data_IF_654313616149
#
_entry.id   IF_654313616149
#
_cell.length_a   1.000
_cell.length_b   1.000
_cell.length_c   1.000
_cell.angle_alpha   90.00
_cell.angle_beta   90.00
_cell.angle_gamma   90.00
#
_symmetry.space_group_name_H-M   'P 1'
#
loop_
_entity.id
_entity.type
_entity.pdbx_description
1 polymer ?
#
# COMPACT_ATOMS: atom_id res chain seq x y z
N UNK A 1 9.21 -11.54 11.01
CA UNK A 1 8.46 -11.69 10.20
C UNK A 1 6.55 -10.66 9.99
N UNK A 2 6.31 -9.38 9.18
CA UNK A 2 4.88 -8.95 9.26
C UNK A 2 3.94 -9.71 8.40
N UNK A 3 2.62 -9.78 8.28
CA UNK A 3 1.72 -10.36 7.74
C UNK A 3 2.29 -9.83 6.13
N UNK A 4 2.25 -8.77 6.08
CA UNK A 4 2.83 -8.11 4.19
C UNK A 4 4.04 -8.85 3.62
N UNK A 5 5.27 -9.13 4.87
CA UNK A 5 6.29 -9.87 4.46
C UNK A 5 5.80 -11.15 4.11
N UNK A 6 4.81 -12.28 4.89
CA UNK A 6 4.22 -13.01 5.03
C UNK A 6 3.78 -13.12 3.21
N UNK A 7 2.08 -12.68 2.94
CA UNK A 7 2.05 -12.65 1.91
C UNK A 7 3.36 -12.52 0.22
N UNK A 8 4.41 -11.58 1.11
CA UNK A 8 5.07 -11.44 -0.33
C UNK A 8 6.03 -12.60 -0.53
N UNK A 9 5.99 -13.10 0.81
CA UNK A 9 7.27 -14.66 0.98
C UNK A 9 6.21 -16.03 0.25
N UNK A 10 4.89 -15.85 0.74
CA UNK A 10 3.92 -16.94 -0.08
C UNK A 10 3.82 -16.25 -1.89
N UNK A 11 4.10 -15.15 -2.36
CA UNK A 11 3.74 -15.30 -3.69
C UNK A 11 5.48 -15.55 -4.05
N UNK A 12 6.16 -15.10 -3.41
CA UNK A 12 7.49 -15.58 -3.99
C UNK A 12 7.42 -16.79 -4.08
N UNK A 13 7.20 -17.71 -3.09
CA UNK A 13 6.85 -19.72 -3.26
C UNK A 13 6.08 -20.07 -4.67
N UNK A 14 5.24 -19.49 -4.49
CA UNK A 14 4.24 -19.40 -6.32
C UNK A 14 5.28 -19.29 -7.34
N UNK A 15 5.56 -18.17 -7.13
CA UNK A 15 6.62 -17.75 -8.25
C UNK A 15 7.67 -18.95 -8.71
N UNK A 16 7.99 -19.05 -7.39
CA UNK A 16 9.35 -20.78 -7.72
C UNK A 16 8.51 -21.74 -8.27
N UNK A 17 7.68 -21.89 -7.98
CA UNK A 17 6.55 -23.23 -8.11
C UNK A 17 6.07 -23.14 -9.62
N UNK A 18 6.04 -21.93 -10.21
CA UNK A 18 6.03 -21.75 -11.88
C UNK A 18 7.23 -21.99 -12.43
N UNK A 19 8.15 -21.33 -12.12
CA UNK A 19 9.37 -21.20 -12.96
C UNK A 19 9.91 -22.28 -12.30
N UNK A 20 10.11 -23.16 -11.42
CA UNK A 20 10.50 -24.87 -11.83
C UNK A 20 9.23 -25.48 -12.26
N UNK A 21 8.78 -25.46 -13.04
CA UNK A 21 7.55 -25.68 -13.94
C UNK A 21 6.81 -27.28 -12.70
N UNK A 22 6.80 -26.77 -11.57
CA UNK A 22 6.25 -27.80 -10.66
C UNK A 22 4.75 -27.32 -10.61
N UNK A 23 4.09 -26.20 -11.15
CA UNK A 23 3.01 -25.27 -11.14
C UNK A 23 3.01 -24.81 -12.14
N UNK A 24 1.92 -25.54 -12.53
CA UNK A 24 1.17 -24.57 -14.30
C UNK A 24 0.15 -23.90 -14.35
N UNK A 25 0.18 -22.56 -13.24
CA UNK A 25 -0.70 -21.52 -12.88
C UNK A 25 -0.27 -20.01 -13.29
N UNK A 26 -1.15 -19.22 -13.65
CA UNK A 26 -0.93 -17.93 -13.94
C UNK A 26 -0.22 -17.40 -12.09
N UNK A 27 0.78 -16.47 -11.92
CA UNK A 27 1.06 -15.81 -11.00
C UNK A 27 -0.16 -14.92 -10.61
N UNK A 28 -0.55 -14.79 -9.29
CA UNK A 28 -1.49 -13.92 -9.01
C UNK A 28 -0.69 -13.03 -8.82
N UNK A 29 -1.41 -11.52 -8.96
CA UNK A 29 -0.25 -10.44 -8.72
C UNK A 29 -0.24 -10.24 -6.91
N UNK A 30 -0.91 -10.40 -6.21
CA UNK A 30 -0.81 -10.54 -5.02
C UNK A 30 -1.12 -12.02 -3.99
N UNK A 31 -0.61 -12.20 -3.33
CA UNK A 31 -0.94 -13.32 -2.27
C UNK A 31 -1.69 -12.49 -1.16
N UNK A 32 -2.80 -13.22 -0.29
CA UNK A 32 -3.17 -12.54 0.78
C UNK A 32 -3.24 -13.40 2.01
N UNK A 33 -2.77 -13.15 3.23
CA UNK A 33 -2.27 -13.76 4.23
C UNK A 33 -3.56 -13.04 5.55
N UNK A 34 -4.67 -13.90 5.95
CA UNK A 34 -4.69 -13.35 6.69
C UNK A 34 -5.06 -13.73 8.32
N UNK A 35 -5.07 -13.56 9.29
CA UNK A 35 -5.13 -13.72 10.90
C UNK A 35 -6.43 -15.25 11.22
N UNK A 36 -5.66 -15.73 11.53
CA UNK A 36 -6.70 -17.53 11.93
C UNK A 36 -7.66 -16.62 12.36
N UNK A 37 -9.33 -17.59 12.31
CA UNK A 37 -10.16 -17.05 13.44
C UNK A 37 -9.64 -17.75 14.71
N UNK A 38 -10.69 -17.71 15.82
CA UNK A 38 -10.32 -17.97 17.36
C UNK A 38 -11.18 -19.78 17.04
N UNK A 39 -10.08 -20.66 17.33
CA UNK A 39 -10.47 -21.81 17.26
C UNK A 39 -9.66 -22.38 15.46
N UNK A 40 -9.41 -21.81 14.71
CA UNK A 40 -8.21 -21.92 13.80
C UNK A 40 -6.80 -22.47 14.21
N UNK A 41 -5.66 -22.83 12.85
CA UNK A 41 -4.23 -23.65 13.53
C UNK A 41 -3.92 -22.22 12.94
N UNK A 42 -1.95 -22.32 13.71
CA UNK A 42 -1.30 -21.70 13.32
C UNK A 42 -2.18 -19.31 13.53
N UNK A 43 -0.96 -19.15 13.34
CA UNK A 43 -1.63 -17.57 13.36
C UNK A 43 -2.48 -16.94 12.35
N UNK A 44 -1.26 -17.11 11.02
CA UNK A 44 -2.37 -16.75 9.83
C UNK A 44 -2.74 -18.03 8.77
N UNK A 45 -3.30 -17.53 7.99
CA UNK A 45 -3.86 -18.19 6.93
C UNK A 45 -3.73 -17.99 5.58
N UNK A 46 -3.47 -18.57 4.35
CA UNK A 46 -3.62 -18.59 2.72
C UNK A 46 -4.67 -19.63 2.36
N UNK A 47 -5.73 -18.64 1.22
CA UNK A 47 -6.69 -19.32 0.71
C UNK A 47 -5.60 -19.57 -1.00
N UNK A 48 -4.73 -19.28 -0.91
CA UNK A 48 -3.87 -19.10 -2.32
C UNK A 48 -3.65 -20.72 -2.79
N UNK A 49 -3.53 -21.76 -2.46
CA UNK A 49 -3.58 -23.05 -3.16
C UNK A 49 -5.39 -23.37 -3.57
N UNK A 50 -6.03 -23.26 -2.71
CA UNK A 50 -7.88 -23.51 -3.40
C UNK A 50 -7.71 -22.10 -4.92
N UNK A 51 -7.11 -21.12 -4.95
CA UNK A 51 -7.19 -20.17 -6.13
C UNK A 51 -6.35 -20.55 -7.51
N UNK A 52 -5.28 -21.47 -6.60
CA UNK A 52 -4.50 -21.79 -8.18
C UNK A 52 -4.44 -23.13 -8.37
N UNK A 53 -5.63 -23.79 -7.81
CA UNK A 53 -6.43 -25.13 -8.03
C UNK A 53 -6.72 -25.68 -9.27
N UNK A 54 -7.68 -24.70 -9.42
CA UNK A 54 -8.45 -24.73 -10.79
C UNK A 54 -7.66 -24.84 -12.22
N UNK A 55 -6.47 -23.10 -12.27
CA UNK A 55 -5.81 -23.19 -13.04
C UNK A 55 -4.75 -23.99 -13.22
N UNK A 56 -4.68 -24.58 -12.56
CA UNK A 56 -2.94 -25.21 -12.52
C UNK A 56 -3.37 -26.74 -13.19
N UNK A 57 -5.02 -27.37 -12.70
CA UNK A 57 -5.39 -28.98 -13.25
C UNK A 57 -5.14 -29.43 -12.28
N UNK A 58 -4.53 -29.22 -10.96
CA UNK A 58 -4.18 -30.29 -10.14
C UNK A 58 -5.69 -30.16 -8.57
N UNK A 59 -5.24 -31.06 -7.90
CA UNK A 59 -6.03 -31.05 -6.43
C UNK A 59 -5.67 -29.45 -5.76
N UNK A 60 -6.47 -28.74 -4.81
CA UNK A 60 -6.30 -28.22 -4.52
C UNK A 60 -4.94 -28.10 -2.92
N UNK A 61 -5.02 -29.73 -2.02
CA UNK A 61 -4.32 -30.21 -1.19
C UNK A 61 -3.14 -30.51 -2.16
N UNK A 62 -2.97 -31.03 -3.13
CA UNK A 62 -1.55 -30.94 -4.51
C UNK A 62 -0.61 -29.62 -4.16
N UNK A 63 -1.66 -28.78 -4.57
CA UNK A 63 -0.80 -27.43 -5.01
C UNK A 63 -0.52 -27.05 -3.20
N UNK A 64 -1.40 -27.10 -2.16
CA UNK A 64 -0.78 -26.84 -0.96
C UNK A 64 0.23 -26.84 -0.72
N UNK A 65 0.69 -28.36 -0.71
CA UNK A 65 2.25 -29.19 -0.72
C UNK A 65 3.46 -28.81 -1.72
N UNK A 66 3.37 -28.56 -2.71
CA UNK A 66 4.19 -27.80 -3.53
C UNK A 66 4.55 -26.66 -3.02
N UNK A 67 3.33 -25.87 -2.50
CA UNK A 67 3.85 -24.63 -1.86
C UNK A 67 4.60 -24.76 -0.30
N UNK A 68 3.44 -25.30 0.07
CA UNK A 68 4.28 -25.89 1.81
C UNK A 68 6.13 -25.95 1.24
N UNK A 69 6.20 -26.86 0.97
CA UNK A 69 7.66 -27.21 0.69
C UNK A 69 8.28 -26.28 0.54
N UNK A 70 7.93 -25.15 -0.62
CA UNK A 70 8.99 -24.07 -0.88
C UNK A 70 8.97 -23.21 0.69
N UNK A 71 8.20 -23.16 1.19
CA UNK A 71 7.72 -22.50 2.82
C UNK A 71 8.39 -22.84 3.62
N UNK A 72 8.28 -23.88 3.77
CA UNK A 72 9.09 -24.61 5.04
C UNK A 72 10.71 -24.27 5.20
N UNK A 73 10.95 -23.62 6.15
CA UNK A 73 12.51 -22.97 6.35
C UNK A 73 12.52 -21.71 5.69
N UNK A 74 11.05 -21.13 4.83
CA UNK A 74 11.20 -19.81 5.19
C UNK A 74 11.47 -18.45 6.14
N UNK A 75 12.76 -17.82 6.22
CA UNK A 75 12.83 -16.97 7.26
C UNK A 75 11.63 -16.58 8.16
N UNK A 76 11.60 -16.96 9.51
CA UNK A 76 10.58 -16.43 10.07
C UNK A 76 9.52 -16.99 10.21
N UNK A 77 9.19 -18.30 9.40
CA UNK A 77 7.95 -19.24 9.23
C UNK A 77 8.81 -20.47 10.09
N UNK A 78 7.67 -20.92 11.27
CA UNK A 78 8.16 -21.68 12.30
C UNK A 78 7.78 -23.06 11.41
N UNK A 79 6.39 -23.21 11.07
CA UNK A 79 5.69 -23.99 10.32
C UNK A 79 4.62 -23.82 9.51
N UNK A 80 4.12 -24.50 8.72
CA UNK A 80 3.23 -24.52 7.68
C UNK A 80 2.36 -25.88 7.75
N UNK A 81 1.30 -25.58 8.20
CA UNK A 81 0.24 -27.23 8.20
C UNK A 81 -1.07 -26.93 7.07
N UNK A 82 -1.14 -27.84 6.52
CA UNK A 82 -2.51 -28.17 5.08
C UNK A 82 -3.26 -28.68 6.29
N UNK A 83 -4.16 -27.32 5.91
CA UNK A 83 -6.15 -28.04 6.95
C UNK A 83 -6.70 -28.11 5.89
N UNK A 84 -8.02 -28.91 5.84
CA UNK A 84 -9.22 -28.59 4.97
C UNK A 84 -8.90 -28.80 3.66
N UNK A 85 -9.35 -28.54 2.35
CA UNK A 85 -9.28 -28.76 0.87
C UNK A 85 -7.94 -28.22 0.91
N UNK A 86 -6.75 -27.41 1.38
CA UNK A 86 -6.21 -26.55 0.66
C UNK A 86 -6.11 -25.75 1.25
N UNK A 87 -6.13 -25.14 2.80
CA UNK A 87 -6.07 -23.98 3.57
C UNK A 87 -4.12 -24.31 3.84
N UNK A 88 -3.96 -23.22 3.87
CA UNK A 88 -2.15 -23.28 4.40
C UNK A 88 -2.31 -21.94 5.27
N UNK A 89 -1.24 -22.94 6.58
CA UNK A 89 -1.57 -22.20 8.26
C UNK A 89 -0.43 -22.17 8.44
N UNK A 90 0.27 -20.84 8.95
CA UNK A 90 1.10 -20.75 8.99
C UNK A 90 2.07 -20.38 10.61
N UNK A 91 2.41 -20.72 11.09
CA UNK A 91 2.87 -21.12 12.52
C UNK A 91 4.51 -20.05 12.07
N UNK A 92 4.17 -18.71 12.77
CA UNK A 92 5.50 -17.48 12.69
C UNK A 92 6.71 -17.72 13.73
N UNK A 93 7.54 -17.91 13.74
CA UNK A 93 8.98 -17.90 14.97
C UNK A 93 9.25 -16.97 15.38
N UNK A 94 8.48 -17.23 16.32
CA UNK A 94 7.71 -15.84 17.52
C UNK A 94 9.22 -15.25 17.73
N UNK A 95 10.67 -15.96 17.95
CA UNK A 95 12.26 -15.45 18.35
C UNK A 95 12.42 -14.31 17.35
N UNK A 96 11.98 -14.97 15.69
CA UNK A 96 12.57 -14.20 14.75
C UNK A 96 11.67 -12.97 14.67
N UNK A 97 10.30 -13.17 14.91
CA UNK A 97 8.78 -12.32 14.81
C UNK A 97 9.10 -10.96 16.22
N UNK A 98 9.92 -11.32 17.46
CA UNK A 98 10.10 -10.49 18.68
C UNK A 98 11.41 -9.55 18.02
N UNK A 99 12.21 -10.09 17.17
CA UNK A 99 13.61 -9.33 16.74
C UNK A 99 13.12 -8.29 15.65
N UNK A 100 12.17 -9.15 14.54
CA UNK A 100 12.12 -7.86 13.48
C UNK A 100 11.02 -7.27 14.16
N UNK A 101 10.05 -7.11 14.54
CA UNK A 101 9.51 -6.22 15.28
C UNK A 101 9.96 -4.81 16.42
N UNK A 102 11.04 -5.29 16.71
CA UNK A 102 11.96 -4.49 17.65
C UNK A 102 13.00 -3.66 16.85
N UNK A 103 13.12 -4.51 15.72
CA UNK A 103 13.96 -3.41 14.45
C UNK A 103 13.38 -2.63 13.93
N UNK A 104 12.06 -3.18 13.34
CA UNK A 104 11.22 -2.04 12.82
C UNK A 104 10.77 -0.96 13.66
N UNK A 105 10.52 -0.98 15.23
CA UNK A 105 10.29 -0.11 15.87
C UNK A 105 11.46 0.78 15.58
N UNK A 106 12.85 0.16 15.90
CA UNK A 106 13.78 1.07 15.99
C UNK A 106 14.60 1.93 15.07
N UNK A 107 13.96 1.26 13.87
CA UNK A 107 14.37 1.56 12.68
C UNK A 107 13.55 2.96 12.63
N UNK A 108 11.66 2.90 13.01
CA UNK A 108 10.87 3.89 12.60
C UNK A 108 11.51 5.22 13.96
N UNK A 109 11.74 4.44 14.73
CA UNK A 109 12.42 6.33 15.79
C UNK A 109 13.42 6.60 14.98
N UNK A 110 14.98 5.73 14.31
CA UNK A 110 16.02 6.36 13.76
C UNK A 110 15.24 7.55 12.87
N UNK A 111 14.64 6.66 12.03
CA UNK A 111 14.36 7.86 10.86
C UNK A 111 13.44 8.79 10.77
N UNK A 112 12.54 8.77 12.14
CA UNK A 112 11.74 9.63 12.68
C UNK A 112 10.27 10.05 11.94
N UNK A 113 10.28 11.51 11.14
CA UNK A 113 9.66 11.99 10.25
C UNK A 113 10.05 11.93 8.58
N UNK A 114 11.61 11.32 8.50
CA UNK A 114 12.01 10.56 7.26
C UNK A 114 11.40 9.06 7.25
N UNK A 115 11.04 8.27 8.11
CA UNK A 115 10.23 6.97 8.07
C UNK A 115 9.50 6.81 6.76
N UNK A 116 9.75 5.71 5.89
CA UNK A 116 8.72 5.24 4.85
C UNK A 116 8.81 6.48 3.37
N UNK A 117 9.65 7.49 3.65
CA UNK A 117 10.41 7.98 2.55
C UNK A 117 11.21 7.28 1.52
N UNK A 118 11.42 7.68 0.30
CA UNK A 118 11.98 7.05 -0.28
C UNK A 118 13.06 7.79 -1.66
N UNK A 119 13.24 7.10 -2.46
CA UNK A 119 13.92 7.38 -3.93
C UNK A 119 13.31 7.12 -5.13
N UNK A 120 12.21 6.69 -4.87
CA UNK A 120 11.43 5.57 -6.37
C UNK A 120 10.70 6.50 -7.37
N UNK A 121 10.61 8.01 -7.09
CA UNK A 121 10.47 8.70 -7.82
C UNK A 121 11.85 9.67 -8.59
N UNK A 122 13.28 9.40 -7.83
CA UNK A 122 13.79 10.73 -8.04
C UNK A 122 14.07 10.78 -9.57
N UNK A 123 14.24 12.26 -9.58
CA UNK A 123 14.58 12.43 -10.89
C UNK A 123 13.18 12.68 -11.90
N UNK A 124 12.29 12.89 -10.76
CA UNK A 124 10.84 12.94 -12.27
C UNK A 124 10.34 14.01 -11.55
N UNK A 125 9.65 14.53 -12.61
CA UNK A 125 9.08 16.11 -12.19
C UNK A 125 7.52 16.75 -12.84
N UNK A 126 6.43 15.27 -12.29
CA UNK A 126 5.49 15.61 -12.73
C UNK A 126 4.43 16.75 -12.65
N UNK A 127 3.91 17.47 -13.01
CA UNK A 127 2.97 18.75 -13.14
C UNK A 127 1.92 17.71 -13.08
N UNK A 128 1.19 18.65 -11.79
CA UNK A 128 -0.22 18.34 -11.03
C UNK A 128 -1.41 19.52 -11.74
N UNK A 129 -1.88 19.42 -12.44
CA UNK A 129 -3.18 20.01 -12.62
C UNK A 129 -4.57 20.25 -12.06
N UNK A 130 -5.23 21.00 -11.21
CA UNK A 130 -5.98 21.19 -10.42
C UNK A 130 -7.08 22.24 -11.21
N UNK A 131 -8.86 21.73 -10.71
CA UNK A 131 -9.64 23.31 -11.01
C UNK A 131 -9.60 24.29 -9.74
N UNK A 132 -9.62 25.43 -9.71
CA UNK A 132 -9.34 26.61 -9.13
C UNK A 132 -11.10 26.09 -8.08
N UNK A 133 -10.84 25.18 -7.65
CA UNK A 133 -11.81 24.96 -6.17
C UNK A 133 -10.50 23.98 -5.11
N UNK A 134 -11.48 23.66 -3.85
CA UNK A 134 -10.49 24.55 -2.76
C UNK A 134 -10.37 22.93 -2.21
N UNK A 135 -11.03 21.76 -2.73
CA UNK A 135 -11.08 20.14 -2.02
C UNK A 135 -9.99 20.19 -3.45
N UNK A 136 -10.13 20.06 -4.67
CA UNK A 136 -9.06 20.20 -5.52
C UNK A 136 -7.93 20.50 -5.34
N UNK A 137 -7.31 21.54 -4.39
CA UNK A 137 -6.35 22.31 -4.30
C UNK A 137 -5.75 21.14 -3.07
N UNK A 138 -6.47 21.00 -2.14
CA UNK A 138 -5.98 20.60 -0.97
C UNK A 138 -5.61 18.60 -1.56
N UNK A 139 -6.19 18.36 -2.33
CA UNK A 139 -6.24 17.03 -2.81
C UNK A 139 -4.87 17.04 -3.64
N UNK A 140 -4.78 18.35 -4.79
CA UNK A 140 -3.27 18.34 -5.37
C UNK A 140 -2.15 18.44 -4.52
N UNK A 141 -2.56 19.00 -3.33
CA UNK A 141 -1.10 18.87 -2.22
C UNK A 141 -0.84 17.52 -1.35
N UNK A 142 -2.01 16.87 -0.78
CA UNK A 142 -1.74 15.72 -0.52
C UNK A 142 -1.12 14.47 -1.17
N UNK A 143 -1.27 14.52 -3.13
CA UNK A 143 -0.46 13.94 -4.19
C UNK A 143 0.41 14.66 -4.03
N UNK A 144 0.69 15.74 -4.09
CA UNK A 144 2.20 16.50 -4.26
C UNK A 144 3.41 15.74 -3.27
N UNK A 145 2.16 15.71 -1.78
CA UNK A 145 3.33 15.37 -0.68
C UNK A 145 3.65 13.65 -0.93
N UNK A 146 2.52 13.08 -1.16
CA UNK A 146 3.08 11.55 -1.21
C UNK A 146 3.85 11.34 -2.39
N UNK A 147 4.02 12.02 -3.72
CA UNK A 147 5.14 12.34 -4.48
C UNK A 147 6.31 12.79 -4.07
N UNK A 148 6.13 13.54 -3.65
CA UNK A 148 7.85 14.08 -3.01
C UNK A 148 8.83 13.88 -1.51
N UNK A 149 7.59 12.81 -0.70
CA UNK A 149 8.02 12.04 0.05
C UNK A 149 8.98 10.22 -0.74
N UNK A 150 8.65 10.38 -1.40
CA UNK A 150 9.08 9.13 -2.52
C UNK A 150 10.40 9.77 -3.45
N UNK A 151 10.78 11.12 -3.98
CA UNK A 151 11.67 11.98 -4.18
C UNK A 151 11.40 12.38 -5.23
N UNK A 152 10.04 12.63 -5.70
CA UNK A 152 10.20 13.40 -6.56
C UNK A 152 9.77 14.91 -6.59
N UNK A 153 10.10 16.21 -7.60
CA UNK A 153 10.51 17.17 -7.86
C UNK A 153 9.15 18.00 -8.46
N UNK A 154 7.57 17.76 -7.86
CA UNK A 154 5.97 17.99 -8.03
C UNK A 154 5.86 18.98 -7.89
N UNK A 155 5.43 19.86 -9.41
CA UNK A 155 5.06 21.19 -9.56
C UNK A 155 3.23 21.29 -9.63
N UNK A 156 2.50 21.88 -9.23
CA UNK A 156 1.18 22.25 -8.74
C UNK A 156 0.60 23.58 -9.44
N UNK A 157 0.14 23.43 -10.19
CA UNK A 157 -1.14 24.53 -10.92
C UNK A 157 -2.16 24.42 -10.54
N UNK A 158 -2.82 25.50 -11.12
CA UNK A 158 -3.85 25.83 -10.74
C UNK A 158 -5.22 26.26 -12.01
N UNK A 159 -6.17 25.86 -12.43
CA UNK A 159 -6.76 26.24 -13.83
C UNK A 159 -7.42 27.51 -13.45
N UNK A 160 -6.62 28.47 -13.26
CA UNK A 160 -6.99 30.30 -12.58
C UNK A 160 -6.29 30.66 -11.76
N UNK A 161 -6.39 32.03 -10.95
CA UNK A 161 -5.73 32.49 -9.96
C UNK A 161 -6.32 31.44 -8.75
N UNK A 162 -5.01 31.38 -7.59
CA UNK A 162 -4.83 30.58 -6.52
C UNK A 162 -5.94 31.69 -6.07
N UNK A 163 -6.94 30.88 -4.86
CA UNK A 163 -7.85 31.66 -3.80
C UNK A 163 -6.60 31.67 -2.64
N UNK A 164 -6.56 33.14 -2.35
CA UNK A 164 -5.76 33.62 -1.08
C UNK A 164 -5.61 33.18 0.04
N UNK A 165 -6.62 32.37 -0.05
CA UNK A 165 -7.33 31.70 1.32
C UNK A 165 -6.62 30.53 1.47
N UNK A 166 -6.26 29.59 0.80
CA UNK A 166 -5.30 28.23 0.61
C UNK A 166 -4.17 28.72 1.07
N UNK A 167 -3.38 29.48 1.25
CA UNK A 167 -2.18 29.56 2.10
C UNK A 167 -2.75 29.22 3.54
N UNK A 168 -3.49 29.16 4.25
CA UNK A 168 -4.18 29.46 5.67
C UNK A 168 -4.64 27.83 6.22
N UNK A 169 -4.70 27.17 4.77
CA UNK A 169 -4.44 25.45 4.58
C UNK A 169 -3.29 25.35 4.24
N UNK A 170 -2.50 25.67 4.14
CA UNK A 170 -1.15 25.13 4.12
C UNK A 170 -0.80 24.57 2.49
N UNK A 171 -1.61 25.01 1.45
CA UNK A 171 -1.52 24.86 0.05
C UNK A 171 -1.69 26.17 -0.71
N UNK A 172 -0.36 25.58 -1.54
CA UNK A 172 -0.02 26.45 -2.59
C UNK A 172 0.14 25.88 -4.08
N UNK A 173 -0.15 27.02 -5.06
CA UNK A 173 -0.26 26.85 -6.27
C UNK A 173 0.24 27.67 -7.19
N UNK A 174 1.07 27.53 -8.71
CA UNK A 174 1.33 28.49 -9.44
C UNK A 174 0.02 28.70 -10.54
N UNK A 175 -0.21 29.81 -11.26
CA UNK A 175 -1.40 29.79 -12.09
C UNK A 175 -0.61 29.52 -13.40
N UNK A 176 -1.54 28.41 -14.25
CA UNK A 176 -0.40 28.09 -15.49
C UNK A 176 -1.50 27.26 -16.22
N UNK A 177 -1.55 27.45 -17.76
CA UNK A 177 -2.40 27.50 -18.46
C UNK A 177 -1.55 25.85 -19.27
N UNK A 178 -0.80 25.73 -18.59
CA UNK A 178 0.01 24.58 -19.41
C UNK A 178 -0.99 23.13 -20.00
N UNK A 179 -0.79 22.55 -20.93
CA UNK A 179 -1.38 21.02 -21.23
C UNK A 179 -1.18 20.33 -19.96
N UNK A 180 -2.27 19.28 -19.13
CA UNK A 180 -2.30 18.84 -17.97
C UNK A 180 -1.22 17.28 -18.21
N UNK A 181 -0.20 16.92 -17.94
CA UNK A 181 0.20 15.50 -18.16
C UNK A 181 -0.55 15.05 -16.51
N UNK A 182 -0.81 15.03 -15.57
CA UNK A 182 -2.24 14.56 -14.71
C UNK A 182 -2.95 15.51 -14.30
N UNK A 183 -4.70 15.35 -14.59
CA UNK A 183 -5.55 16.34 -13.97
C UNK A 183 -6.37 15.34 -12.72
N UNK A 184 -5.97 16.18 -11.92
CA UNK A 184 -6.83 16.34 -10.17
C UNK A 184 -8.43 16.67 -10.36
N UNK A 185 -9.22 16.26 -10.22
CA UNK A 185 -10.80 16.19 -9.94
C UNK A 185 -11.77 15.52 -9.05
N UNK A 186 -11.67 15.62 -7.99
CA UNK A 186 -12.61 15.18 -7.07
C UNK A 186 -13.91 16.39 -7.18
N UNK A 187 -15.01 15.52 -6.92
CA UNK A 187 -16.15 16.17 -6.38
C UNK A 187 -15.80 17.63 -5.70
N UNK A 188 -16.33 18.67 -6.06
CA UNK A 188 -16.44 20.20 -5.26
C UNK A 188 -17.02 20.45 -3.72
N UNK A 189 -15.76 20.69 -2.99
CA UNK A 189 -16.79 20.77 -1.95
C UNK A 189 -17.57 21.60 -1.25
N UNK A 190 -18.50 22.75 -2.74
CA UNK A 190 -19.61 23.51 -2.47
C UNK A 190 -19.70 24.74 -1.91
N UNK A 191 -18.07 24.90 -1.08
CA UNK A 191 -17.77 26.42 -0.24
C UNK A 191 -16.59 26.84 -0.87
N UNK A 192 -16.31 28.00 -0.56
CA UNK A 192 -15.27 28.62 -0.66
C UNK A 192 -13.76 28.18 0.62
N UNK A 193 -12.74 28.45 0.45
CA UNK A 193 -12.13 28.09 1.75
C UNK A 193 -12.14 29.08 3.02
N UNK A 194 -12.48 30.50 2.46
CA UNK A 194 -12.80 31.03 3.58
C UNK A 194 -14.06 31.15 4.42
N UNK A 195 -15.36 30.32 3.78
CA UNK A 195 -16.03 29.87 4.78
C UNK A 195 -16.07 28.82 5.26
N UNK A 196 -15.16 27.85 4.91
CA UNK A 196 -14.75 26.26 5.55
C UNK A 196 -13.64 26.97 6.79
N UNK A 197 -12.89 27.50 6.54
CA UNK A 197 -11.95 27.88 7.55
C UNK A 197 -12.36 29.04 8.74
N UNK A 198 -14.18 29.77 8.52
CA UNK A 198 -14.73 30.58 9.55
C UNK A 198 -15.56 29.60 10.49
N UNK A 199 -15.65 28.71 9.09
CA UNK A 199 -16.76 27.46 10.30
C UNK A 199 -16.00 26.21 10.79
N UNK A 200 -15.15 26.03 10.58
CA UNK A 200 -14.62 24.20 10.90
C UNK A 200 -13.03 24.80 11.52
N UNK A 201 -12.16 26.00 11.15
CA UNK A 201 -11.57 26.37 11.27
C UNK A 201 -10.17 25.47 10.91
N UNK A 202 -8.83 25.40 10.29
CA UNK A 202 -7.73 25.35 9.49
C UNK A 202 -7.96 23.76 9.07
N UNK A 203 -7.82 23.25 10.41
CA UNK A 203 -7.53 21.75 10.67
C UNK A 203 -8.10 20.74 10.48
N UNK A 204 -9.60 21.39 10.81
CA UNK A 204 -10.73 20.04 9.98
C UNK A 204 -11.48 20.84 9.31
N UNK A 205 -11.17 22.15 8.77
CA UNK A 205 -11.02 22.13 7.14
C UNK A 205 -10.51 21.00 6.47
N UNK A 206 -9.60 21.29 6.88
CA UNK A 206 -8.31 20.92 6.00
C UNK A 206 -8.68 19.36 5.83
N UNK A 207 -8.91 18.45 6.94
CA UNK A 207 -9.23 17.04 7.17
C UNK A 207 -10.74 16.61 6.53
N UNK A 208 -11.37 17.87 6.40
CA UNK A 208 -12.95 17.27 5.75
C UNK A 208 -12.78 16.96 4.43
N UNK A 209 -11.88 17.78 3.90
CA UNK A 209 -11.85 17.72 2.32
C UNK A 209 -10.72 16.89 1.99
N UNK A 210 -10.08 15.91 2.41
CA UNK A 210 -9.44 14.45 1.95
C UNK A 210 -10.38 13.64 1.88
#
# INVERSE_FOLDING_TARGET
>A
MTPVDLSRTVLHAVRRAVREDALRAPVPARVRVERTRPGGRGEYASAVALQLAGPAGLGAREVAEILRDRLAGAPGVAGVEITGPGFLNFTLDASVGAAAHRDLVHRVREEGERYGHGDALAGQRPLLVHAREVRAAVTADAVRRLLAAQGAGVRVSCAGEPDPDWARLGVSAESREEAAVASIRPVPAGDTAAGLLTRLGPDAARWGLL
#
